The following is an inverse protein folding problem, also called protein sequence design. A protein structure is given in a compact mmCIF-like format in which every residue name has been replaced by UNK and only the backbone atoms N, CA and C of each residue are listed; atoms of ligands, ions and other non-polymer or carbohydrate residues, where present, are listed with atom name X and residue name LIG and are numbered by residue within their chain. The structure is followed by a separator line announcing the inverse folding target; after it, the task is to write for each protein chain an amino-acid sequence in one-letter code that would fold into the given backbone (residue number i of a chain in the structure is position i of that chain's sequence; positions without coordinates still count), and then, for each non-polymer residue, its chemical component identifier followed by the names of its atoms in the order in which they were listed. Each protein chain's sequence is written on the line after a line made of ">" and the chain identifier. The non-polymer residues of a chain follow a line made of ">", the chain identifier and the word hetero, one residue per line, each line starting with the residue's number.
data_IF_289893109373
#
_entry.id   IF_289893109373
#
_cell.length_a   1.000
_cell.length_b   1.000
_cell.length_c   1.000
_cell.angle_alpha   90.00
_cell.angle_beta   90.00
_cell.angle_gamma   90.00
#
_symmetry.space_group_name_H-M   'P 1'
#
loop_
_entity.id
_entity.type
_entity.pdbx_description
1 polymer ?
#
# COMPACT_ATOMS: atom_id res chain seq x y z
N UNK A 1 -2.72 -27.51 -5.06
CA UNK A 1 -2.59 -26.41 -4.82
C UNK A 1 -2.45 -25.65 -3.40
N UNK A 2 -1.33 -25.12 -3.58
CA UNK A 2 -0.64 -24.38 -2.42
C UNK A 2 -1.79 -23.61 -2.01
N UNK A 3 -2.66 -23.47 -0.82
CA UNK A 3 -3.27 -22.21 -0.11
C UNK A 3 -2.67 -21.31 0.62
N UNK A 4 -2.60 -20.13 -0.60
CA UNK A 4 -1.88 -19.28 0.06
C UNK A 4 -2.71 -18.51 1.42
N UNK A 5 -2.40 -18.20 2.20
CA UNK A 5 -3.20 -18.03 3.22
C UNK A 5 -3.23 -16.04 3.82
N UNK A 6 -4.04 -15.93 2.61
CA UNK A 6 -4.39 -14.39 2.77
C UNK A 6 -5.59 -14.05 3.77
N UNK A 7 -5.11 -13.06 4.63
CA UNK A 7 -5.31 -12.46 5.73
C UNK A 7 -5.75 -10.90 5.72
N UNK A 8 -6.63 -10.37 5.79
CA UNK A 8 -7.13 -8.90 6.14
C UNK A 8 -7.30 -8.64 7.51
N UNK A 9 -7.01 -8.14 8.51
CA UNK A 9 -7.32 -7.65 9.31
C UNK A 9 -7.12 -6.23 10.23
N UNK A 10 -7.80 -5.53 11.11
CA UNK A 10 -7.73 -4.12 11.49
C UNK A 10 -7.47 -4.06 12.80
N UNK A 11 -6.34 -3.03 13.44
CA UNK A 11 -6.48 -2.59 14.49
C UNK A 11 -6.15 -1.18 15.16
N UNK A 12 -5.99 -1.25 15.97
CA UNK A 12 -5.63 0.45 16.70
C UNK A 12 -4.42 0.31 16.74
N UNK A 13 -3.73 1.94 16.64
CA UNK A 13 -2.04 1.98 17.65
C UNK A 13 -2.41 2.76 18.56
N UNK A 14 -2.72 2.25 19.95
CA UNK A 14 -3.20 3.10 20.86
C UNK A 14 -2.05 3.74 21.49
N UNK A 15 -0.70 3.74 21.20
CA UNK A 15 0.32 4.46 21.88
C UNK A 15 0.46 5.58 20.94
N UNK A 16 -0.42 6.09 20.33
CA UNK A 16 -0.44 6.99 18.94
C UNK A 16 -1.49 7.80 19.03
N UNK A 17 -2.16 7.71 20.23
CA UNK A 17 -3.77 8.09 20.35
C UNK A 17 -3.54 9.75 20.43
N UNK A 18 -4.24 10.49 20.17
CA UNK A 18 -4.38 12.34 19.89
C UNK A 18 -5.45 12.57 20.57
N UNK A 19 -6.13 12.98 21.63
CA UNK A 19 -7.05 13.80 21.96
C UNK A 19 -8.32 12.90 22.10
N UNK A 20 -7.89 11.47 22.83
CA UNK A 20 -9.13 10.34 23.01
C UNK A 20 -9.41 9.83 21.45
N UNK A 21 -8.94 10.09 20.17
CA UNK A 21 -9.27 9.51 19.33
C UNK A 21 -7.27 8.69 19.07
N UNK A 22 -7.94 7.30 18.48
CA UNK A 22 -6.91 6.51 18.35
C UNK A 22 -6.67 6.36 16.74
N UNK A 23 -5.19 6.30 15.89
CA UNK A 23 -5.76 5.97 14.70
C UNK A 23 -6.08 4.18 14.16
N UNK A 24 -6.87 3.86 13.18
CA UNK A 24 -6.92 2.68 12.68
C UNK A 24 -5.63 2.37 11.37
N UNK A 25 -5.65 1.01 11.89
CA UNK A 25 -4.03 0.63 11.13
C UNK A 25 -4.43 -0.61 10.56
N UNK A 26 -4.58 -1.09 9.23
CA UNK A 26 -4.71 -2.45 8.67
C UNK A 26 -3.46 -2.90 8.28
N UNK A 27 -3.30 -4.73 8.53
CA UNK A 27 -2.40 -5.66 8.45
C UNK A 27 -2.91 -6.30 7.27
N UNK A 28 -1.78 -6.77 6.68
CA UNK A 28 -2.37 -7.72 5.12
C UNK A 28 -1.07 -8.55 5.05
N UNK A 29 -1.90 -10.01 5.50
CA UNK A 29 -1.12 -11.12 5.62
C UNK A 29 -1.23 -12.35 4.47
N UNK A 30 0.21 -12.60 3.80
CA UNK A 30 0.16 -13.50 3.12
C UNK A 30 1.68 -14.49 3.02
N UNK A 31 0.98 -15.42 3.20
CA UNK A 31 2.30 -16.89 3.31
C UNK A 31 3.48 -16.39 4.32
N UNK A 32 3.04 -16.28 5.47
CA UNK A 32 3.94 -15.38 6.45
C UNK A 32 4.35 -14.35 6.62
N UNK A 33 4.28 -13.45 5.04
CA UNK A 33 4.93 -12.32 4.78
C UNK A 33 3.86 -11.28 5.62
N UNK A 34 3.97 -10.04 6.35
CA UNK A 34 2.75 -9.34 6.53
C UNK A 34 3.30 -7.58 6.03
N UNK A 35 2.16 -6.57 5.19
CA UNK A 35 2.16 -5.89 5.41
C UNK A 35 1.56 -4.53 5.74
N UNK A 36 1.83 -3.74 6.88
CA UNK A 36 1.18 -2.57 7.59
C UNK A 36 0.94 -1.54 6.83
N UNK A 37 -0.06 -0.48 7.19
CA UNK A 37 -0.92 0.69 6.28
C UNK A 37 -1.80 1.31 7.32
N UNK A 38 -1.76 2.36 7.26
CA UNK A 38 -2.64 2.91 7.27
C UNK A 38 -4.44 3.31 6.91
N UNK A 39 -5.07 2.80 7.66
CA UNK A 39 -6.49 3.69 7.11
C UNK A 39 -7.07 5.12 6.95
N UNK A 40 -6.31 5.67 7.49
CA UNK A 40 -6.26 7.20 7.63
C UNK A 40 -8.06 7.79 8.08
N UNK A 41 -8.22 6.49 9.38
CA UNK A 41 -9.43 6.52 9.89
C UNK A 41 -8.75 6.85 11.63
N UNK A 42 -9.47 7.46 12.58
CA UNK A 42 -9.45 7.45 13.76
C UNK A 42 -11.01 6.99 14.74
N UNK A 43 -10.53 6.58 15.64
CA UNK A 43 -12.47 5.91 16.83
C UNK A 43 -11.11 6.22 18.09
N UNK A 44 -12.48 6.34 18.55
CA UNK A 44 -12.48 6.79 20.12
C UNK A 44 -11.91 5.61 20.47
N UNK A 45 -11.04 5.13 21.50
CA UNK A 45 -10.13 4.21 22.09
C UNK A 45 -11.34 3.49 22.80
N UNK A 46 -12.16 3.87 23.16
CA UNK A 46 -13.59 3.17 24.14
C UNK A 46 -14.46 2.51 23.30
N UNK A 47 -14.60 2.92 21.76
CA UNK A 47 -15.47 2.23 21.00
C UNK A 47 -14.43 1.45 19.96
N UNK A 48 -13.29 0.90 20.34
CA UNK A 48 -12.94 -0.31 19.43
C UNK A 48 -12.72 -1.36 20.53
N UNK A 49 -13.23 -2.57 19.87
CA UNK A 49 -13.41 -3.93 20.05
C UNK A 49 -11.97 -4.45 19.30
N UNK A 50 -11.05 -4.91 20.34
CA UNK A 50 -9.51 -5.37 20.41
C UNK A 50 -10.01 -7.08 19.99
N UNK A 51 -10.57 -7.87 20.36
CA UNK A 51 -11.07 -8.73 19.94
C UNK A 51 -11.80 -9.34 19.04
N UNK A 52 -12.51 -8.58 18.57
CA UNK A 52 -13.23 -8.38 17.31
C UNK A 52 -12.73 -7.89 16.00
N UNK A 53 -11.50 -6.82 16.34
CA UNK A 53 -10.92 -6.44 15.57
C UNK A 53 -12.10 -5.35 14.74
N UNK A 54 -12.81 -4.45 15.01
CA UNK A 54 -14.02 -3.40 15.29
C UNK A 54 -14.39 -2.66 16.16
N UNK A 55 -15.07 -1.60 15.28
CA UNK A 55 -15.91 -0.76 16.80
C UNK A 55 -17.26 -1.28 17.22
N UNK A 56 -17.17 -1.14 18.37
CA UNK A 56 -17.96 -1.79 19.03
C UNK A 56 -19.38 -0.96 19.34
N UNK A 57 -20.57 -1.37 19.61
CA UNK A 57 -22.07 -0.80 19.88
C UNK A 57 -22.58 -0.40 18.32
N UNK A 58 -23.81 0.01 18.77
CA UNK A 58 -24.86 0.20 17.44
C UNK A 58 -25.16 1.99 17.09
N UNK A 59 -23.76 2.25 17.52
CA UNK A 59 -23.66 4.30 17.35
C UNK A 59 -23.39 4.06 15.56
N UNK A 60 -24.10 5.34 15.60
CA UNK A 60 -23.67 5.43 14.01
C UNK A 60 -22.65 5.73 13.48
N UNK A 61 -21.98 5.95 14.83
CA UNK A 61 -20.01 6.39 14.62
C UNK A 61 -19.69 5.18 14.07
N UNK A 62 -20.04 3.90 15.28
CA UNK A 62 -19.71 2.87 14.89
C UNK A 62 -20.26 2.34 13.98
N UNK A 63 -21.33 2.36 13.31
CA UNK A 63 -21.72 1.51 12.25
C UNK A 63 -20.49 2.14 10.92
N UNK A 64 -20.67 3.18 10.80
CA UNK A 64 -20.20 4.13 9.70
C UNK A 64 -19.02 3.66 9.24
N UNK A 65 -18.01 3.77 10.97
CA UNK A 65 -16.54 3.24 10.83
C UNK A 65 -16.78 1.71 9.89
N UNK A 66 -17.66 0.71 10.82
CA UNK A 66 -17.45 -0.91 10.24
C UNK A 66 -17.71 -0.99 8.55
N UNK A 67 -18.78 -0.18 8.09
CA UNK A 67 -18.85 0.05 6.32
C UNK A 67 -17.55 0.31 5.98
N UNK A 68 -17.26 1.37 6.14
CA UNK A 68 -15.40 1.81 5.74
C UNK A 68 -14.53 0.77 5.83
N UNK A 69 -14.35 -0.16 6.81
CA UNK A 69 -13.66 -0.61 6.52
C UNK A 69 -13.71 -2.00 6.31
N UNK A 70 -15.02 -2.98 5.90
CA UNK A 70 -15.34 -3.67 5.48
C UNK A 70 -15.29 -3.36 3.77
N UNK A 71 -15.47 -2.32 3.53
CA UNK A 71 -14.88 -1.40 2.24
C UNK A 71 -13.70 -1.56 1.69
N UNK A 72 -12.87 -0.92 2.86
CA UNK A 72 -11.55 -1.29 2.59
C UNK A 72 -10.78 -2.46 2.47
N UNK A 73 -11.24 -3.70 3.37
CA UNK A 73 -11.27 -5.16 2.86
C UNK A 73 -11.50 -5.24 1.81
N UNK A 74 -12.71 -5.33 1.15
CA UNK A 74 -13.58 -5.42 0.09
C UNK A 74 -12.08 -5.00 -1.11
N UNK A 75 -11.80 -3.93 -1.07
CA UNK A 75 -11.17 -3.36 -2.18
C UNK A 75 -9.90 -4.11 -2.25
N UNK A 76 -8.94 -4.47 -1.02
CA UNK A 76 -7.96 -5.28 -0.86
C UNK A 76 -7.92 -6.53 -1.56
N UNK A 77 -9.05 -7.03 -0.78
CA UNK A 77 -9.51 -8.34 -1.38
C UNK A 77 -9.69 -8.55 -3.45
N UNK A 78 -10.06 -7.48 -3.63
CA UNK A 78 -9.93 -7.24 -5.01
C UNK A 78 -8.99 -7.29 -5.88
N UNK A 79 -7.75 -6.66 -5.06
CA UNK A 79 -6.38 -5.79 -5.71
C UNK A 79 -5.36 -7.17 -5.87
N UNK A 80 -5.79 -8.24 -3.95
CA UNK A 80 -5.13 -9.26 -3.98
C UNK A 80 -5.71 -10.39 -5.38
N UNK A 81 -6.91 -10.32 -5.98
CA UNK A 81 -7.31 -11.12 -6.96
C UNK A 81 -6.91 -11.11 -8.11
N UNK A 82 -6.79 -9.71 -7.77
CA UNK A 82 -6.05 -9.27 -9.63
C UNK A 82 -4.71 -9.72 -9.58
N UNK A 83 -3.73 -9.41 -8.61
CA UNK A 83 -2.43 -9.34 -8.65
C UNK A 83 -2.01 -11.65 -8.59
N UNK A 84 -3.37 -12.15 -8.29
CA UNK A 84 -3.11 -13.76 -8.25
C UNK A 84 -3.35 -14.19 -9.72
N UNK A 85 -4.47 -13.72 -10.75
CA UNK A 85 -4.65 -13.50 -12.25
C UNK A 85 -3.54 -13.00 -13.13
N UNK A 86 -2.96 -12.05 -12.94
CA UNK A 86 -1.61 -11.63 -13.36
C UNK A 86 -0.31 -12.42 -12.97
N UNK A 87 0.03 -11.96 -11.56
CA UNK A 87 1.31 -12.35 -11.91
C UNK A 87 1.68 -14.18 -10.51
N UNK A 88 2.97 -14.57 -11.15
CA UNK A 88 2.91 -15.96 -11.04
C UNK A 88 3.11 -16.02 -9.31
N UNK A 89 3.43 -14.79 -8.76
CA UNK A 89 4.31 -14.39 -7.20
C UNK A 89 3.33 -13.21 -6.49
N UNK A 90 2.83 -13.31 -5.52
CA UNK A 90 2.05 -12.30 -4.96
C UNK A 90 2.75 -11.92 -3.57
N UNK A 91 3.16 -11.00 -3.30
CA UNK A 91 3.49 -10.92 -1.69
C UNK A 91 2.59 -9.50 -0.85
N UNK A 92 2.38 -9.93 0.42
CA UNK A 92 1.82 -8.53 1.28
C UNK A 92 1.97 -7.29 0.86
N UNK A 93 3.31 -7.16 0.47
CA UNK A 93 3.67 -5.35 -0.02
C UNK A 93 3.12 -4.92 -1.38
N UNK A 94 3.27 -6.57 -2.19
CA UNK A 94 2.43 -6.05 -3.44
C UNK A 94 1.55 -5.63 -3.30
N UNK A 95 0.45 -6.13 -2.95
CA UNK A 95 -1.02 -6.44 -2.40
C UNK A 95 -1.32 -4.60 -2.09
N UNK A 96 -0.55 -4.46 -0.24
CA UNK A 96 -0.71 -2.76 -0.17
C UNK A 96 -0.29 -1.82 -0.98
N UNK A 97 0.86 -2.08 -1.94
CA UNK A 97 1.60 -0.65 -2.48
C UNK A 97 0.26 -0.79 -4.33
N UNK A 98 -0.26 -1.86 -4.55
CA UNK A 98 -1.47 -1.64 -5.65
C UNK A 98 -2.74 -1.01 -4.97
N UNK A 99 -2.99 -1.21 -3.65
CA UNK A 99 -4.02 -0.49 -2.68
C UNK A 99 -4.32 0.50 -2.86
N UNK A 100 -2.80 1.05 -2.65
CA UNK A 100 -2.19 2.47 -2.41
C UNK A 100 -2.27 2.73 -3.66
N UNK A 101 -2.58 2.51 -4.49
CA UNK A 101 -2.14 2.97 -6.19
C UNK A 101 -0.37 3.35 -6.28
N UNK A 102 0.11 2.19 -5.78
CA UNK A 102 1.51 2.37 -5.94
C UNK A 102 1.93 1.01 -6.91
N UNK A 103 2.01 1.25 -8.31
CA UNK A 103 1.96 -0.07 -8.82
C UNK A 103 3.31 -0.67 -8.88
N UNK A 104 3.68 -1.77 -8.99
CA UNK A 104 5.34 -2.24 -8.69
C UNK A 104 5.99 -1.54 -9.67
N UNK A 105 5.29 -1.44 -11.46
CA UNK A 105 5.69 -1.03 -12.68
C UNK A 105 5.56 0.78 -12.53
N UNK A 106 5.72 1.57 -11.02
CA UNK A 106 5.66 2.63 -11.15
C UNK A 106 7.23 2.78 -11.75
N UNK A 107 7.65 2.65 -13.15
CA UNK A 107 8.98 3.67 -13.04
C UNK A 107 8.97 4.77 -13.11
N UNK A 108 9.59 5.34 -12.20
CA UNK A 108 9.36 6.98 -11.96
C UNK A 108 10.10 7.75 -13.06
N UNK A 109 9.76 8.63 -13.74
CA UNK A 109 10.05 9.74 -14.91
C UNK A 109 11.27 9.52 -14.21
N UNK A 110 12.11 10.38 -13.18
CA UNK A 110 13.34 10.33 -12.86
C UNK A 110 14.12 9.18 -13.46
N UNK A 111 13.63 8.11 -12.73
CA UNK A 111 14.59 6.76 -13.20
C UNK A 111 14.66 6.30 -14.88
N UNK A 112 13.35 6.63 -15.19
CA UNK A 112 13.54 6.33 -16.73
C UNK A 112 14.42 7.26 -17.18
N UNK A 113 14.53 8.23 -16.56
CA UNK A 113 15.51 9.12 -17.63
C UNK A 113 16.92 9.16 -16.91
N UNK A 114 16.94 8.78 -16.15
CA UNK A 114 18.45 7.93 -15.47
C UNK A 114 18.94 6.98 -16.10
N UNK A 115 18.01 5.78 -16.83
CA UNK A 115 17.90 4.91 -17.86
C UNK A 115 18.32 5.82 -19.11
N UNK A 116 17.39 6.93 -19.57
CA UNK A 116 17.81 7.30 -20.87
C UNK A 116 19.58 8.08 -20.98
N UNK A 117 19.52 8.85 -19.73
CA UNK A 117 20.98 9.29 -20.12
C UNK A 117 21.93 8.63 -19.81
N UNK A 118 22.37 7.25 -18.95
CA UNK A 118 23.16 6.39 -19.58
C UNK A 118 23.09 5.66 -20.56
N UNK A 119 21.97 5.67 -21.42
CA UNK A 119 21.86 5.22 -22.92
C UNK A 119 22.67 6.35 -23.57
N UNK A 120 22.37 7.72 -23.35
CA UNK A 120 22.94 8.69 -24.17
C UNK A 120 24.60 8.90 -23.89
N UNK A 121 24.76 8.56 -22.96
CA UNK A 121 26.22 8.91 -22.36
C UNK A 121 27.63 7.94 -23.45
N UNK A 122 26.58 6.74 -23.17
CA UNK A 122 26.98 5.83 -24.37
C UNK A 122 27.58 5.81 -25.80
N UNK A 123 27.01 7.12 -26.59
CA UNK A 123 26.71 7.87 -27.42
C UNK A 123 27.38 8.93 -27.61
N UNK A 124 27.47 9.34 -26.27
CA UNK A 124 28.28 10.34 -26.70
C UNK A 124 29.90 10.65 -27.28
N UNK A 125 30.58 11.23 -28.34
CA UNK A 125 31.52 11.06 -28.96
C UNK A 125 31.29 9.93 -30.46
N UNK A 126 30.31 9.75 -30.64
CA UNK A 126 29.47 9.09 -31.56
C UNK A 126 28.37 10.00 -32.41
N UNK A 127 27.38 10.33 -32.03
CA UNK A 127 26.25 10.87 -32.78
C UNK A 127 25.71 11.91 -31.60
N UNK A 128 26.31 11.93 -30.31
CA UNK A 128 25.98 13.48 -29.39
C UNK A 128 27.06 13.95 -28.99
N UNK A 129 27.30 14.91 -28.54
CA UNK A 129 27.68 16.18 -27.66
C UNK A 129 27.92 16.03 -26.41
N UNK A 130 28.99 15.99 -25.29
CA UNK A 130 29.02 15.91 -23.91
C UNK A 130 28.17 17.22 -23.85
N UNK A 131 28.08 18.11 -23.89
CA UNK A 131 27.82 19.46 -23.55
C UNK A 131 26.20 19.14 -23.90
N UNK A 132 25.67 18.49 -24.44
CA UNK A 132 24.08 18.23 -24.26
C UNK A 132 24.02 17.23 -23.31
N UNK A 133 24.60 16.47 -23.02
CA UNK A 133 24.80 15.28 -21.82
C UNK A 133 25.13 15.89 -20.31
N UNK A 134 25.65 16.90 -20.45
CA UNK A 134 26.07 17.73 -19.02
C UNK A 134 24.79 18.59 -18.58
N UNK A 135 24.13 19.29 -19.85
CA UNK A 135 23.17 20.36 -19.69
C UNK A 135 21.70 19.74 -19.07
N UNK A 136 21.88 17.97 -19.56
CA UNK A 136 20.33 17.09 -18.84
C UNK A 136 20.23 16.58 -17.42
N UNK A 137 21.81 16.81 -16.74
CA UNK A 137 22.60 16.67 -15.32
C UNK A 137 22.09 17.84 -14.57
N UNK A 138 21.94 18.95 -14.96
CA UNK A 138 22.09 20.05 -14.25
C UNK A 138 20.45 20.61 -13.69
#
# INVERSE_FOLDING_TARGET
>A
MQRSTFKVFFYVKRQSEKHGQVPVMGRITINGTMSQFSCKLTVRSTLWDAKANKASGKSLEAQRLNEKLENIKTNIGKQYQRLCDRDSYVTAEKVRNAFLGMGDDCRLLLQTFDEYLAGFLKRVGKDRAYSSYDNYRK
#
